data_IF_588869305421
#
_entry.id   IF_588869305421
#
_cell.length_a   1.000
_cell.length_b   1.000
_cell.length_c   1.000
_cell.angle_alpha   90.00
_cell.angle_beta   90.00
_cell.angle_gamma   90.00
#
_symmetry.space_group_name_H-M   'P 1'
#
loop_
_entity.id
_entity.type
_entity.pdbx_description
1 polymer ?
#
# COMPACT_ATOMS: atom_id res chain seq x y z
N UNK A 1 -7.54 -10.79 1.04
CA UNK A 1 -7.15 -9.74 1.91
C UNK A 1 -7.49 -8.72 1.43
N UNK A 2 -7.82 -7.76 2.21
CA UNK A 2 -8.65 -6.39 1.99
C UNK A 2 -7.25 -5.57 1.24
N UNK A 3 -7.60 -4.49 0.26
CA UNK A 3 -6.35 -3.85 0.04
C UNK A 3 -7.29 -2.31 -0.40
N UNK A 4 -6.60 -1.21 -0.42
CA UNK A 4 -6.94 0.16 -1.13
C UNK A 4 -8.43 0.55 -0.70
N UNK A 5 -8.93 1.14 -1.68
CA UNK A 5 -10.39 1.54 -1.27
C UNK A 5 -11.29 0.75 -0.32
N UNK A 6 -10.99 -0.74 -0.42
CA UNK A 6 -12.26 -1.72 -0.10
C UNK A 6 -11.51 -1.96 1.69
N UNK A 7 -10.54 -1.21 2.15
CA UNK A 7 -10.34 -1.10 3.74
C UNK A 7 -11.18 0.03 4.51
N UNK A 8 -12.37 0.15 4.96
CA UNK A 8 -12.60 0.60 5.72
C UNK A 8 -12.20 1.82 6.57
N UNK A 9 -12.89 2.57 6.93
CA UNK A 9 -11.83 3.61 8.62
C UNK A 9 -11.30 2.73 9.48
N UNK A 10 -12.69 2.01 10.47
CA UNK A 10 -12.59 1.03 10.89
C UNK A 10 -11.36 -0.11 11.05
N UNK A 11 -11.44 -0.39 10.07
CA UNK A 11 -10.29 -1.65 9.87
C UNK A 11 -9.25 -0.62 9.71
N UNK A 12 -8.73 0.37 9.18
CA UNK A 12 -7.34 0.55 9.16
C UNK A 12 -7.32 1.65 10.81
N UNK A 13 -7.76 1.82 11.05
CA UNK A 13 -7.98 2.21 12.71
C UNK A 13 -7.34 0.84 13.55
N UNK A 14 -8.00 0.10 13.22
CA UNK A 14 -7.83 -1.46 14.09
C UNK A 14 -6.26 -2.12 13.58
N UNK A 15 -5.99 -1.59 12.51
CA UNK A 15 -4.77 -1.99 11.34
C UNK A 15 -3.47 -0.59 12.26
N UNK A 16 -3.96 0.36 12.79
CA UNK A 16 -2.77 1.15 13.29
C UNK A 16 -2.89 1.68 11.98
N UNK A 17 -3.02 2.43 11.04
CA UNK A 17 -2.42 2.77 9.83
C UNK A 17 -2.22 4.23 10.33
N UNK A 18 -0.45 4.37 9.88
CA UNK A 18 0.52 5.75 10.59
C UNK A 18 0.71 6.24 9.39
N UNK A 19 0.34 6.42 8.18
CA UNK A 19 0.39 7.11 6.78
C UNK A 19 -0.49 8.48 7.32
N UNK A 20 -0.45 9.74 6.80
CA UNK A 20 -1.19 10.70 6.87
C UNK A 20 -2.16 10.50 5.13
N UNK A 21 -1.70 9.89 4.32
CA UNK A 21 -2.56 9.49 3.07
C UNK A 21 -3.62 7.76 3.57
N UNK A 22 -4.78 7.98 2.85
CA UNK A 22 -5.36 6.94 2.28
C UNK A 22 -4.27 5.56 1.77
N UNK A 23 -4.52 4.23 2.09
CA UNK A 23 -3.56 3.43 1.42
C UNK A 23 -3.72 3.48 -0.10
N UNK A 24 -2.92 3.07 -0.80
CA UNK A 24 -2.93 3.09 -2.39
C UNK A 24 -3.20 2.15 -3.03
N UNK A 25 -3.75 2.10 -4.07
CA UNK A 25 -4.42 1.00 -4.59
C UNK A 25 -4.00 -0.16 -4.92
N UNK A 26 -3.94 -1.30 -4.19
CA UNK A 26 -3.78 -2.63 -3.61
C UNK A 26 -2.78 -2.98 -2.48
N UNK A 27 -2.70 -1.87 -2.27
CA UNK A 27 -2.02 -1.56 -0.26
C UNK A 27 -2.87 -2.26 0.45
N UNK A 28 -1.88 -3.05 1.65
CA UNK A 28 -3.06 -3.56 2.61
C UNK A 28 -3.16 -2.45 3.97
N UNK A 29 -3.84 -3.12 4.73
CA UNK A 29 -3.73 -2.38 6.00
C UNK A 29 -2.26 -2.37 6.64
N UNK A 30 -1.40 -3.00 6.24
CA UNK A 30 0.15 -2.06 6.76
C UNK A 30 0.52 -1.71 5.38
N UNK A 31 1.35 -0.31 5.88
CA UNK A 31 1.89 0.51 4.57
C UNK A 31 3.31 -0.15 3.98
N UNK A 32 2.78 0.50 2.68
CA UNK A 32 4.24 -0.14 2.21
C UNK A 32 3.32 -1.79 1.67
N UNK A 33 3.22 -2.25 1.67
CA UNK A 33 2.51 -3.91 1.69
C UNK A 33 1.61 -3.86 0.55
N UNK A 34 1.73 -4.50 -0.35
CA UNK A 34 0.66 -4.41 -1.19
C UNK A 34 0.39 -6.22 -1.53
N UNK A 35 -0.88 -6.55 -2.17
CA UNK A 35 -1.42 -7.61 -2.40
C UNK A 35 -2.21 -7.56 -3.96
N UNK A 36 -1.48 -8.27 -5.14
CA UNK A 36 -1.79 -8.72 -6.31
C UNK A 36 -2.37 -9.83 -6.56
N UNK A 37 -3.44 -9.83 -7.33
CA UNK A 37 -4.05 -11.35 -7.82
C UNK A 37 -4.91 -12.46 -6.59
N UNK A 38 -4.89 -13.35 -6.69
CA UNK A 38 -5.83 -13.97 -5.39
C UNK A 38 -5.78 -14.33 -4.47
N UNK A 39 -4.62 -13.37 -3.83
CA UNK A 39 -4.81 -13.05 -2.50
C UNK A 39 -5.82 -11.88 -1.82
N UNK A 40 -6.51 -11.53 -3.07
CA UNK A 40 -7.10 -10.16 -2.90
C UNK A 40 -8.85 -10.67 -2.31
N UNK A 41 -9.54 -9.76 -1.71
CA UNK A 41 -10.60 -10.13 -1.48
C UNK A 41 -11.46 -9.84 -2.82
N UNK A 42 -11.04 -9.15 -3.52
CA UNK A 42 -11.97 -8.67 -5.04
C UNK A 42 -10.86 -9.21 -5.94
N UNK A 43 -9.90 -10.09 -6.46
CA UNK A 43 -9.78 -10.63 -7.13
C UNK A 43 -10.48 -11.09 -8.15
N UNK A 44 -10.31 -10.98 -9.72
CA UNK A 44 -11.71 -11.54 -10.53
C UNK A 44 -10.65 -13.16 -11.01
N UNK A 45 -9.93 -13.35 -10.03
CA UNK A 45 -9.27 -14.86 -10.05
C UNK A 45 -8.93 -15.43 -11.63
N UNK A 46 -8.27 -14.33 -12.43
CA UNK A 46 -7.25 -14.28 -13.69
C UNK A 46 -6.20 -14.25 -13.56
N UNK A 47 -5.30 -14.94 -14.66
CA UNK A 47 -4.41 -14.45 -14.75
C UNK A 47 -3.56 -12.88 -15.44
N UNK A 48 -4.15 -12.74 -16.24
CA UNK A 48 -4.10 -11.94 -16.89
C UNK A 48 -3.98 -10.44 -16.29
N UNK A 49 -5.35 -10.55 -15.40
CA UNK A 49 -5.32 -9.47 -14.13
C UNK A 49 -4.52 -9.59 -13.46
N UNK A 50 -4.51 -10.83 -12.83
CA UNK A 50 -3.26 -10.97 -11.59
C UNK A 50 -1.59 -10.13 -12.29
N UNK A 51 -1.48 -10.54 -13.15
CA UNK A 51 -0.25 -9.81 -13.95
C UNK A 51 -0.18 -8.18 -14.24
N UNK A 52 -1.70 -7.68 -14.57
CA UNK A 52 -2.01 -6.28 -14.67
C UNK A 52 -1.96 -5.69 -13.33
N UNK A 53 -1.93 -6.10 -11.91
CA UNK A 53 -2.19 -6.08 -10.53
C UNK A 53 -0.59 -5.90 -10.03
N UNK A 54 -0.12 -6.74 -10.80
CA UNK A 54 1.08 -6.90 -10.32
C UNK A 54 2.11 -5.56 -10.72
N UNK A 55 1.71 -5.11 -11.88
CA UNK A 55 2.53 -4.18 -12.52
C UNK A 55 2.25 -2.51 -11.98
N UNK A 56 0.97 -2.89 -11.24
CA UNK A 56 0.46 -1.68 -10.54
C UNK A 56 1.22 -1.72 -9.28
N UNK A 57 1.69 -2.61 -8.22
CA UNK A 57 1.98 -3.08 -7.29
C UNK A 57 3.61 -2.33 -7.53
N UNK A 58 4.09 -2.89 -8.03
CA UNK A 58 5.18 -2.36 -8.75
C UNK A 58 5.46 -0.82 -8.53
N UNK A 59 4.84 0.01 -9.52
CA UNK A 59 4.84 1.26 -9.59
C UNK A 59 4.69 1.86 -7.97
N UNK A 60 3.87 1.54 -7.15
CA UNK A 60 3.38 2.17 -6.13
C UNK A 60 4.49 1.60 -4.78
N UNK A 61 5.17 0.63 -5.01
CA UNK A 61 6.39 0.23 -3.79
C UNK A 61 7.56 1.40 -4.56
N UNK A 62 7.56 1.76 -5.79
CA UNK A 62 8.72 3.12 -5.84
C UNK A 62 8.05 4.08 -5.41
N UNK A 63 7.07 4.65 -5.41
CA UNK A 63 6.33 5.63 -5.00
C UNK A 63 6.54 5.45 -2.85
N UNK A 64 6.42 4.24 -2.23
CA UNK A 64 6.39 4.00 -0.96
C UNK A 64 7.86 4.30 -0.53
N UNK A 65 8.55 3.69 -1.63
CA UNK A 65 10.09 3.83 -1.27
C UNK A 65 10.84 5.03 -1.43
N UNK A 66 10.67 6.11 -2.22
CA UNK A 66 10.58 6.96 -2.00
C UNK A 66 10.21 8.15 -1.17
N UNK A 67 8.84 7.88 -0.72
CA UNK A 67 8.30 8.23 0.39
C UNK A 67 8.81 8.26 1.94
N UNK A 68 9.24 7.05 2.03
CA UNK A 68 9.89 6.74 2.95
C UNK A 68 11.52 7.02 3.49
N UNK A 69 12.27 7.52 2.01
CA UNK A 69 13.68 7.88 1.82
C UNK A 69 13.32 9.72 1.85
N UNK A 70 12.32 10.22 1.80
CA UNK A 70 12.20 11.48 2.33
C UNK A 70 11.80 11.79 3.62
N UNK A 71 11.38 10.73 3.99
CA UNK A 71 10.76 10.77 6.12
C UNK A 71 11.76 10.64 6.36
N UNK A 72 12.97 9.78 5.94
CA UNK A 72 14.24 9.59 6.80
C UNK A 72 15.27 10.78 6.88
N UNK A 73 14.59 11.50 5.38
CA UNK A 73 15.75 12.65 5.46
C UNK A 73 15.31 14.10 6.14
N UNK A 74 14.40 14.02 6.34
CA UNK A 74 14.01 14.88 6.72
C UNK A 74 14.06 15.06 8.51
N UNK A 75 14.10 13.49 8.84
CA UNK A 75 14.31 13.08 10.23
C UNK A 75 15.46 13.37 10.95
N UNK A 76 16.81 13.00 9.73
CA UNK A 76 17.71 13.73 9.90
C UNK A 76 17.94 15.57 9.84
N UNK A 77 17.35 15.87 9.00
CA UNK A 77 17.12 17.35 9.07
C UNK A 77 17.14 18.10 10.88
N UNK A 78 16.13 17.59 10.76
CA UNK A 78 15.32 17.95 12.44
C UNK A 78 15.93 18.00 13.46
N UNK A 79 17.21 16.78 13.44
CA UNK A 79 17.70 16.39 14.59
C UNK A 79 18.86 16.98 14.80
N UNK A 80 19.34 17.87 14.07
CA UNK A 80 20.31 19.02 13.72
C UNK A 80 20.42 20.40 13.84
#
# INVERSE_FOLDING_TARGET
MKTGPDLGKEQLADARWSLPRPPYLLESSVPGVFAAGDVRAGSVKRIASAVGEGSICVQFVHRVLREFADAGNQSAIIAA
#
